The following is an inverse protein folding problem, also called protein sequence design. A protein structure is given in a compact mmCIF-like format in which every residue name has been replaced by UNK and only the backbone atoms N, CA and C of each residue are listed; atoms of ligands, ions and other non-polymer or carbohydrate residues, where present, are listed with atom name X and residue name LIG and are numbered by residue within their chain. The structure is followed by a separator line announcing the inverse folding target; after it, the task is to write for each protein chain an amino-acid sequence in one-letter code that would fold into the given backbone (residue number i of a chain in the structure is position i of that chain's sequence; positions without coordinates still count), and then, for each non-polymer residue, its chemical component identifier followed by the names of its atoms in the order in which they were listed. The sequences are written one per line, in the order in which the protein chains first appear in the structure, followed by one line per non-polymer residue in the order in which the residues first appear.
data_IF_387177558953
#
_entry.id   IF_387177558953
#
_cell.length_a   1.000
_cell.length_b   1.000
_cell.length_c   1.000
_cell.angle_alpha   90.00
_cell.angle_beta   90.00
_cell.angle_gamma   90.00
#
_symmetry.space_group_name_H-M   'P 1'
#
loop_
_entity.id
_entity.type
_entity.pdbx_description
1 polymer ?
#
# COMPACT_ATOMS: atom_id res chain seq x y z
N UNK A 1 -4.87 -23.50 3.14
CA UNK A 1 -4.18 -23.10 2.94
C UNK A 1 -3.74 -21.34 4.06
N UNK A 2 -4.42 -20.86 3.24
CA UNK A 2 -4.22 -19.09 4.07
C UNK A 2 -4.81 -18.94 5.66
N UNK A 3 -5.89 -19.88 5.55
CA UNK A 3 -6.58 -20.10 6.97
C UNK A 3 -6.10 -20.90 8.16
N UNK A 4 -5.67 -21.51 7.31
CA UNK A 4 -4.58 -23.15 8.56
C UNK A 4 -3.01 -21.83 8.91
N UNK A 5 -2.48 -21.26 7.99
CA UNK A 5 -1.26 -20.37 8.50
C UNK A 5 -1.72 -19.20 9.02
N UNK A 6 -2.95 -18.88 8.84
CA UNK A 6 -3.21 -17.48 9.85
C UNK A 6 -3.50 -18.01 11.24
N UNK A 7 -4.20 -19.15 11.22
CA UNK A 7 -4.41 -19.54 12.52
C UNK A 7 -2.72 -20.03 13.59
N UNK A 8 -2.03 -20.14 12.75
CA UNK A 8 -0.29 -21.10 13.09
C UNK A 8 -0.21 -19.70 13.54
N UNK A 9 -0.17 -18.64 12.55
CA UNK A 9 0.80 -17.64 13.18
C UNK A 9 -0.11 -16.51 14.52
N UNK A 10 -1.69 -17.00 14.69
CA UNK A 10 -1.80 -16.41 15.90
C UNK A 10 -1.59 -16.84 16.84
N UNK A 11 -1.69 -18.70 17.34
CA UNK A 11 -0.65 -19.66 17.50
C UNK A 11 0.32 -19.35 18.21
N UNK A 12 1.07 -19.08 17.66
CA UNK A 12 2.80 -19.01 17.77
C UNK A 12 3.32 -18.61 19.39
N UNK A 13 3.43 -18.76 20.18
CA UNK A 13 4.24 -18.09 21.25
C UNK A 13 5.65 -17.48 21.38
N UNK A 14 6.31 -17.80 20.90
CA UNK A 14 7.96 -17.88 20.51
C UNK A 14 8.10 -17.00 19.78
N UNK A 15 9.30 -16.02 19.90
CA UNK A 15 10.05 -15.02 18.76
C UNK A 15 10.62 -15.69 17.62
N UNK A 16 11.25 -16.73 18.52
CA UNK A 16 12.17 -18.05 17.39
C UNK A 16 11.39 -18.69 16.30
N UNK A 17 10.11 -19.54 16.76
CA UNK A 17 9.42 -19.99 15.79
C UNK A 17 8.78 -18.78 14.94
N UNK A 18 7.64 -17.72 15.68
CA UNK A 18 7.23 -16.66 14.47
C UNK A 18 8.98 -16.32 13.35
N UNK A 19 10.18 -15.88 13.73
CA UNK A 19 11.34 -16.00 13.15
C UNK A 19 11.38 -16.79 12.16
N UNK A 20 11.25 -18.37 12.20
CA UNK A 20 11.37 -19.62 11.42
C UNK A 20 10.21 -19.25 10.62
N UNK A 21 8.85 -19.26 10.73
CA UNK A 21 7.88 -18.61 9.66
C UNK A 21 8.02 -18.09 9.10
N UNK A 22 8.66 -17.19 9.68
CA UNK A 22 8.30 -15.99 8.34
C UNK A 22 9.66 -16.25 7.18
N UNK A 23 10.27 -16.50 7.72
CA UNK A 23 11.74 -17.19 6.72
C UNK A 23 11.43 -18.34 6.14
N UNK A 24 10.56 -19.19 6.60
CA UNK A 24 9.84 -20.33 5.64
C UNK A 24 8.93 -19.42 4.72
N UNK A 25 8.12 -18.61 5.02
CA UNK A 25 6.90 -18.07 4.21
C UNK A 25 7.70 -17.71 2.77
N UNK A 26 8.51 -16.86 3.08
CA UNK A 26 9.66 -15.81 2.18
C UNK A 26 9.88 -16.80 1.27
N UNK A 27 10.83 -18.07 1.56
CA UNK A 27 11.31 -18.81 0.72
C UNK A 27 10.22 -19.63 0.37
N UNK A 28 8.88 -19.75 0.52
CA UNK A 28 7.97 -20.62 -0.37
C UNK A 28 7.24 -19.45 -1.24
N UNK A 29 8.50 -17.85 -1.38
CA UNK A 29 7.05 -17.36 -1.94
C UNK A 29 5.51 -17.05 -1.66
N UNK A 30 5.76 -17.29 -0.64
CA UNK A 30 4.23 -16.69 0.30
C UNK A 30 4.38 -15.45 0.97
N UNK A 31 4.97 -13.99 0.17
CA UNK A 31 5.01 -12.98 0.75
C UNK A 31 4.31 -12.42 1.31
N UNK A 32 2.68 -12.07 1.06
CA UNK A 32 1.55 -11.17 1.87
C UNK A 32 1.64 -12.33 2.98
N UNK A 33 1.45 -13.84 3.61
CA UNK A 33 1.39 -14.47 4.35
C UNK A 33 3.02 -14.19 5.05
N UNK A 34 3.93 -13.92 4.94
CA UNK A 34 5.00 -13.48 5.83
C UNK A 34 5.18 -12.07 6.05
N UNK A 35 4.20 -10.95 5.35
CA UNK A 35 4.13 -9.64 6.02
C UNK A 35 2.89 -9.80 7.07
N UNK A 36 1.38 -10.62 6.97
CA UNK A 36 0.98 -10.50 7.41
C UNK A 36 1.37 -11.17 9.39
N UNK A 37 2.15 -12.40 8.88
CA UNK A 37 3.11 -12.91 10.29
C UNK A 37 3.73 -11.67 10.47
N UNK A 38 4.67 -11.00 10.17
CA UNK A 38 5.68 -10.21 10.39
C UNK A 38 4.57 -8.64 10.86
N UNK A 39 3.72 -8.31 10.32
CA UNK A 39 2.78 -7.44 11.28
C UNK A 39 2.47 -8.11 12.54
N UNK A 40 2.08 -9.14 12.76
CA UNK A 40 1.55 -9.71 13.98
C UNK A 40 2.55 -10.10 15.22
N UNK A 41 3.80 -10.51 14.73
CA UNK A 41 4.92 -10.28 15.41
C UNK A 41 5.50 -9.07 15.83
N UNK A 42 5.20 -7.60 15.36
CA UNK A 42 5.79 -6.12 16.04
C UNK A 42 4.56 -6.10 17.23
N UNK A 43 3.30 -6.72 17.22
CA UNK A 43 2.29 -6.67 18.41
C UNK A 43 2.72 -7.37 19.39
N UNK A 44 3.57 -8.07 19.41
CA UNK A 44 4.53 -9.09 20.27
C UNK A 44 5.78 -8.91 20.95
N UNK A 45 6.18 -7.55 20.12
CA UNK A 45 7.32 -6.52 20.53
C UNK A 45 8.56 -7.25 19.95
N UNK A 46 8.27 -8.00 18.72
CA UNK A 46 9.33 -8.58 17.78
C UNK A 46 8.87 -8.00 16.49
N UNK A 47 10.38 -6.93 16.70
CA UNK A 47 10.57 -5.97 15.41
C UNK A 47 11.89 -6.71 14.88
N UNK A 48 11.98 -7.14 13.26
CA UNK A 48 13.32 -7.79 12.92
C UNK A 48 13.13 -6.94 11.32
N UNK A 49 13.89 -5.85 11.12
CA UNK A 49 13.84 -4.78 10.01
C UNK A 49 13.25 -5.67 8.36
N UNK A 50 14.41 -6.87 8.34
CA UNK A 50 14.70 -7.32 7.02
C UNK A 50 13.39 -8.41 6.81
N UNK A 51 12.96 -9.12 7.65
CA UNK A 51 11.75 -9.84 7.91
C UNK A 51 10.43 -9.11 7.57
N UNK A 52 10.27 -7.89 8.48
CA UNK A 52 9.06 -6.99 8.07
C UNK A 52 8.85 -6.23 6.71
N UNK A 53 9.87 -6.36 6.27
CA UNK A 53 10.20 -5.38 5.15
C UNK A 53 10.64 -6.44 3.66
N UNK A 54 9.82 -7.70 3.20
CA UNK A 54 10.24 -8.39 2.70
C UNK A 54 10.40 -8.04 0.91
N UNK A 55 11.41 -8.25 0.19
CA UNK A 55 11.25 -7.64 -1.24
C UNK A 55 10.33 -8.59 -2.22
N UNK A 56 9.77 -8.55 -2.91
CA UNK A 56 8.92 -9.47 -3.74
C UNK A 56 9.68 -9.89 -4.99
N UNK A 57 9.18 -11.15 -4.90
CA UNK A 57 10.01 -12.07 -6.15
C UNK A 57 10.46 -11.24 -7.65
N UNK A 58 11.59 -11.64 -7.73
CA UNK A 58 12.67 -10.40 -9.00
C UNK A 58 11.16 -10.37 -10.28
N UNK A 59 10.35 -11.64 -10.76
CA UNK A 59 9.79 -11.31 -11.55
C UNK A 59 8.59 -10.26 -11.56
N UNK A 60 8.26 -9.81 -10.28
CA UNK A 60 7.04 -9.13 -9.74
C UNK A 60 7.59 -7.49 -9.60
N UNK A 61 9.66 -7.47 -9.46
CA UNK A 61 10.27 -6.31 -9.40
C UNK A 61 10.37 -5.96 -10.68
N UNK A 62 10.97 -6.99 -11.28
CA UNK A 62 10.71 -6.32 -13.06
C UNK A 62 9.22 -5.47 -13.19
N UNK A 63 8.36 -6.07 -13.18
CA UNK A 63 6.82 -5.61 -13.41
C UNK A 63 6.63 -4.24 -12.90
N UNK A 64 7.31 -3.72 -11.64
CA UNK A 64 7.22 -2.87 -11.09
C UNK A 64 8.19 -1.60 -11.60
N UNK A 65 9.50 -2.14 -12.39
CA UNK A 65 10.15 -1.30 -13.16
C UNK A 65 9.52 -0.71 -14.60
N UNK A 66 8.82 -1.71 -14.74
CA UNK A 66 8.49 -1.66 -16.72
C UNK A 66 7.21 -0.45 -16.50
N UNK A 67 6.59 -0.86 -15.39
CA UNK A 67 5.50 -0.07 -15.57
C UNK A 67 4.71 0.87 -14.33
N UNK A 68 5.19 1.14 -13.42
CA UNK A 68 5.14 2.43 -13.17
C UNK A 68 5.95 3.87 -13.09
N UNK A 69 4.91 4.67 -12.91
CA UNK A 69 5.43 6.34 -13.51
C UNK A 69 5.65 6.73 -11.91
N UNK A 70 5.87 5.79 -10.85
CA UNK A 70 6.76 6.26 -9.50
C UNK A 70 7.81 5.58 -9.33
N UNK A 71 8.67 6.62 -8.54
CA UNK A 71 10.07 5.82 -7.79
C UNK A 71 9.02 4.20 -7.64
N UNK A 72 10.64 3.33 -7.76
CA UNK A 72 9.74 1.89 -7.56
C UNK A 72 9.83 1.59 -5.83
N UNK A 73 10.69 2.14 -5.49
CA UNK A 73 10.47 2.05 -3.79
C UNK A 73 9.20 2.57 -3.42
N UNK A 74 8.54 3.87 -3.99
CA UNK A 74 7.50 4.27 -3.48
C UNK A 74 6.07 3.30 -3.88
N UNK A 75 6.09 2.76 -5.21
CA UNK A 75 5.08 2.06 -5.40
C UNK A 75 5.29 0.45 -4.74
N UNK A 76 6.68 0.19 -4.27
CA UNK A 76 6.32 -1.10 -3.52
C UNK A 76 5.75 -0.72 -2.36
N UNK A 77 6.25 0.32 -1.81
CA UNK A 77 5.64 0.96 -0.22
C UNK A 77 4.17 0.68 -0.47
N UNK A 78 3.97 1.63 -1.16
CA UNK A 78 2.40 1.59 -1.64
C UNK A 78 1.55 0.17 -1.73
N UNK A 79 2.02 -1.08 -2.66
CA UNK A 79 1.68 -1.95 -2.39
C UNK A 79 1.90 -3.24 -1.01
N UNK A 80 2.80 -2.81 -0.71
CA UNK A 80 3.08 -3.10 1.07
C UNK A 80 1.84 -3.17 1.63
N UNK A 81 1.49 -1.60 1.72
CA UNK A 81 0.58 -1.16 3.06
C UNK A 81 -0.96 -1.73 2.26
N UNK A 82 -1.09 -1.64 0.88
CA UNK A 82 -2.36 -1.73 -0.06
C UNK A 82 -2.80 -3.44 0.36
N UNK A 83 -1.94 -4.22 -0.13
CA UNK A 83 -1.77 -5.63 -0.14
C UNK A 83 -1.44 -6.95 0.04
N UNK A 84 -0.25 -6.07 0.62
CA UNK A 84 0.46 -7.09 1.10
C UNK A 84 1.71 -7.64 0.23
N UNK A 85 1.06 -7.17 -0.83
CA UNK A 85 1.54 -7.67 -2.58
C UNK A 85 0.61 -9.42 -3.14
N UNK A 86 -0.51 -8.91 -2.54
CA UNK A 86 -1.22 -10.31 -3.05
C UNK A 86 -1.77 -9.46 -4.26
N UNK A 87 -1.61 -9.82 -5.65
CA UNK A 87 -2.48 -9.32 -6.65
C UNK A 87 -4.06 -9.84 -7.03
N UNK A 88 -4.15 -10.43 -6.23
CA UNK A 88 -5.95 -11.13 -6.33
C UNK A 88 -6.46 -10.59 -5.05
N UNK A 89 -5.55 -9.69 -4.54
CA UNK A 89 -6.58 -8.58 -2.97
C UNK A 89 -7.98 -8.52 -3.19
N UNK A 90 -8.77 -8.25 -3.04
CA UNK A 90 -10.23 -7.29 -3.13
C UNK A 90 -10.36 -7.22 -1.69
N UNK A 91 -10.85 -5.49 -1.25
CA UNK A 91 -11.30 -5.51 -0.63
C UNK A 91 -12.88 -5.47 0.16
N UNK A 92 -13.18 -5.14 1.65
CA UNK A 92 -14.74 -4.80 1.64
C UNK A 92 -15.15 -4.18 0.82
N UNK A 93 -14.59 -2.94 0.83
CA UNK A 93 -15.04 -1.70 -0.29
C UNK A 93 -15.01 -2.14 -1.80
N UNK A 94 -14.21 -2.89 -2.38
CA UNK A 94 -14.42 -3.10 -3.36
C UNK A 94 -13.10 -2.86 -4.62
N UNK A 95 -12.08 -1.58 -3.86
CA UNK A 95 -10.59 -1.95 -3.87
C UNK A 95 -9.60 -3.16 -4.42
N UNK A 96 -9.16 -3.26 -5.53
CA UNK A 96 -8.48 -4.28 -6.37
C UNK A 96 -6.99 -4.16 -6.29
N UNK A 97 -6.77 -5.13 -6.29
CA UNK A 97 -4.92 -5.82 -6.98
C UNK A 97 -4.30 -5.19 -5.82
N UNK A 98 -2.78 -5.26 -6.51
CA UNK A 98 -1.60 -4.48 -5.68
C UNK A 98 -1.66 -3.28 -4.99
N UNK A 99 -2.15 -2.26 -5.87
CA UNK A 99 -2.11 -1.24 -5.57
C UNK A 99 -3.47 -0.38 -4.80
N UNK A 100 -4.74 -1.34 -4.68
CA UNK A 100 -5.71 -1.41 -4.31
C UNK A 100 -6.59 -0.40 -4.27
N UNK A 101 -6.54 -0.51 -6.45
CA UNK A 101 -7.53 0.93 -7.00
C UNK A 101 -9.20 0.23 -6.95
N UNK A 102 -9.67 1.27 -6.30
CA UNK A 102 -11.49 1.47 -6.64
C UNK A 102 -11.87 1.35 -8.22
N UNK A 103 -12.52 0.49 -8.40
CA UNK A 103 -12.98 0.77 -9.63
C UNK A 103 -13.43 1.81 -10.69
N UNK A 104 -14.19 3.15 -10.07
CA UNK A 104 -14.43 4.19 -10.34
C UNK A 104 -13.02 4.53 -10.85
N UNK A 105 -11.90 4.66 -9.80
CA UNK A 105 -11.08 5.30 -10.06
C UNK A 105 -10.18 4.63 -10.67
N UNK A 106 -9.87 3.44 -11.46
CA UNK A 106 -9.23 3.17 -12.27
C UNK A 106 -9.62 3.33 -13.61
N UNK A 107 -11.17 2.97 -13.70
CA UNK A 107 -11.62 3.68 -14.96
C UNK A 107 -11.38 5.12 -15.08
N UNK A 108 -11.28 6.02 -14.59
CA UNK A 108 -10.69 7.84 -14.61
C UNK A 108 -9.24 7.39 -15.34
N UNK A 109 -8.63 6.65 -14.39
CA UNK A 109 -7.28 7.18 -14.61
C UNK A 109 -6.35 6.18 -16.20
N UNK A 110 -7.75 5.16 -16.22
CA UNK A 110 -7.32 4.58 -17.41
C UNK A 110 -7.44 5.18 -18.95
N UNK A 111 -8.81 5.84 -18.29
CA UNK A 111 -8.99 7.00 -19.05
C UNK A 111 -7.79 8.09 -19.93
N UNK A 112 -7.17 8.77 -18.84
CA UNK A 112 -6.24 9.67 -18.72
C UNK A 112 -5.03 9.60 -19.42
N UNK A 113 -4.45 7.68 -19.48
CA UNK A 113 -3.43 7.23 -19.79
C UNK A 113 -3.70 6.56 -21.40
N UNK A 114 -5.23 6.83 -21.86
CA UNK A 114 -5.91 6.42 -23.20
C UNK A 114 -5.48 4.73 -23.41
N UNK A 115 -5.87 4.17 -21.76
CA UNK A 115 -6.01 2.86 -21.89
C UNK A 115 -7.89 2.37 -21.27
N UNK A 116 -7.54 1.23 -22.10
CA UNK A 116 -8.68 0.76 -22.05
C UNK A 116 -9.16 0.06 -20.21
N UNK A 117 -10.35 0.44 -19.69
CA UNK A 117 -10.29 0.09 -19.06
C UNK A 117 -10.97 -1.59 -18.68
N UNK A 118 -10.38 -2.57 -18.00
CA UNK A 118 -10.76 -3.92 -17.80
C UNK A 118 -10.96 -4.38 -15.98
N UNK A 119 -11.88 -4.26 -15.76
CA UNK A 119 -12.14 -4.44 -14.39
C UNK A 119 -11.61 -5.62 -13.66
N UNK A 120 -11.75 -6.64 -14.20
CA UNK A 120 -10.95 -7.93 -13.94
C UNK A 120 -9.37 -8.45 -14.32
N UNK A 121 -8.53 -7.31 -14.75
CA UNK A 121 -7.44 -6.96 -14.80
C UNK A 121 -6.83 -6.59 -13.69
N UNK A 122 -7.08 -5.52 -13.01
CA UNK A 122 -6.94 -5.12 -11.84
C UNK A 122 -6.78 -6.36 -10.54
N UNK A 123 -7.10 -7.49 -11.00
CA UNK A 123 -6.50 -8.09 -10.01
C UNK A 123 -6.08 -9.60 -10.84
N UNK A 124 -5.87 -9.52 -12.12
CA UNK A 124 -5.13 -10.54 -12.72
C UNK A 124 -4.24 -10.66 -13.13
N UNK A 125 -3.71 -9.11 -13.80
CA UNK A 125 -2.56 -8.83 -14.22
C UNK A 125 -2.06 -7.65 -13.42
N UNK A 126 -1.09 -8.00 -12.81
CA UNK A 126 -0.12 -7.30 -11.72
C UNK A 126 0.56 -5.85 -12.41
N UNK A 127 0.97 -5.93 -13.97
CA UNK A 127 1.47 -4.51 -14.61
C UNK A 127 -0.29 -3.62 -14.93
N UNK A 128 -1.00 -4.33 -15.18
CA UNK A 128 -2.25 -3.40 -15.79
C UNK A 128 -2.28 -2.04 -13.99
N UNK A 129 -2.30 -3.35 -13.07
CA UNK A 129 -2.52 -2.85 -11.58
C UNK A 129 -1.54 -1.37 -11.27
N UNK A 130 -0.44 -2.44 -11.48
CA UNK A 130 0.99 -1.82 -11.30
C UNK A 130 0.62 0.32 -11.86
N UNK A 131 0.35 0.13 -13.24
CA UNK A 131 0.41 1.05 -13.99
C UNK A 131 -0.50 2.45 -13.63
N UNK A 132 -1.98 1.74 -13.44
CA UNK A 132 -3.01 2.58 -12.91
C UNK A 132 -2.97 3.06 -11.73
N UNK A 133 -2.14 2.50 -10.57
CA UNK A 133 -1.97 2.52 -9.15
C UNK A 133 -0.80 3.50 -9.24
N UNK A 134 0.09 3.40 -9.44
CA UNK A 134 1.02 4.84 -9.99
C UNK A 134 1.26 5.85 -10.51
N UNK A 135 0.32 5.62 -11.64
CA UNK A 135 -0.23 7.15 -12.71
C UNK A 135 -1.36 7.93 -11.25
N UNK A 136 -2.01 7.76 -10.74
CA UNK A 136 -2.93 7.86 -10.06
C UNK A 136 -2.33 8.87 -8.30
N UNK A 137 -1.50 7.77 -8.31
CA UNK A 137 -0.48 7.87 -7.13
C UNK A 137 0.35 9.64 -7.20
N UNK A 138 0.74 9.29 -8.66
CA UNK A 138 1.70 10.50 -9.16
C UNK A 138 0.34 11.71 -9.87
N UNK A 139 -0.85 11.66 -9.90
CA UNK A 139 -1.75 12.80 -9.64
C UNK A 139 -1.61 13.31 -8.16
N UNK A 140 -1.57 12.24 -7.13
CA UNK A 140 -1.81 12.77 -5.97
C UNK A 140 -0.70 13.89 -5.35
N UNK A 141 0.63 13.44 -6.27
CA UNK A 141 1.88 13.82 -5.88
C UNK A 141 1.59 15.62 -6.93
N UNK A 142 1.61 15.34 -7.70
CA UNK A 142 1.34 16.83 -8.52
C UNK A 142 0.47 17.52 -7.97
N UNK A 143 -0.89 17.36 -7.33
CA UNK A 143 -1.82 18.18 -6.83
C UNK A 143 -1.64 18.62 -5.52
N UNK A 144 -0.39 18.01 -5.11
CA UNK A 144 -0.22 18.65 -3.84
C UNK A 144 1.45 18.88 -3.36
N UNK A 145 1.79 19.17 -4.80
CA UNK A 145 3.00 20.07 -5.15
C UNK A 145 3.65 19.35 -4.66
N UNK A 146 4.52 17.74 -4.72
CA UNK A 146 5.00 16.71 -4.40
C UNK A 146 5.58 16.53 -2.96
N UNK A 147 4.22 17.08 -1.91
CA UNK A 147 4.55 16.66 -0.64
C UNK A 147 3.89 14.78 -0.95
N UNK A 148 4.65 14.22 -0.20
CA UNK A 148 4.37 12.76 -0.35
C UNK A 148 3.64 12.25 0.99
N UNK A 149 3.10 13.10 2.19
CA UNK A 149 2.64 12.82 3.46
C UNK A 149 1.05 13.30 2.92
N UNK A 150 0.97 14.34 2.14
CA UNK A 150 -0.25 14.65 1.23
C UNK A 150 -1.05 14.01 0.77
N UNK A 151 -0.20 13.72 -0.39
CA UNK A 151 0.01 12.07 -1.58
C UNK A 151 -0.64 10.81 -1.21
N UNK A 152 0.03 10.55 0.35
CA UNK A 152 -0.18 9.16 0.66
C UNK A 152 -1.41 9.23 1.32
N UNK A 153 -2.51 10.18 1.93
CA UNK A 153 -3.28 11.20 2.55
C UNK A 153 -4.36 10.78 1.45
N UNK A 154 -4.26 11.65 0.30
CA UNK A 154 -5.02 11.32 -0.58
C UNK A 154 -5.27 10.44 -0.97
N UNK A 155 -4.12 9.27 -1.40
CA UNK A 155 -4.71 8.17 -2.05
C UNK A 155 -5.28 7.47 -1.52
N UNK A 156 -4.96 7.07 -0.22
CA UNK A 156 -6.09 6.55 1.10
C UNK A 156 -7.32 7.03 1.10
N UNK A 157 -7.46 8.54 1.70
CA UNK A 157 -8.61 9.21 2.28
C UNK A 157 -9.32 9.73 1.08
N UNK A 158 -8.86 9.67 -0.35
CA UNK A 158 -9.05 10.59 -1.52
C UNK A 158 -8.68 11.82 -1.00
N UNK A 159 -8.63 12.75 -2.61
CA UNK A 159 -7.77 14.24 -2.58
C UNK A 159 -8.93 15.24 -1.95
N UNK A 160 -10.05 15.28 -2.44
CA UNK A 160 -11.31 16.22 -1.33
C UNK A 160 -11.37 15.97 -0.13
N UNK A 161 -10.78 14.84 0.70
CA UNK A 161 -10.89 14.77 2.18
C UNK A 161 -9.78 15.44 2.53
N UNK A 162 -8.38 15.56 1.77
CA UNK A 162 -7.15 16.25 2.28
C UNK A 162 -7.43 17.37 1.94
N UNK A 163 -8.15 18.26 0.69
CA UNK A 163 -8.17 19.51 0.57
C UNK A 163 -8.96 20.51 1.64
N UNK A 164 -10.37 19.11 2.16
CA UNK A 164 -10.64 20.13 3.29
C UNK A 164 -9.99 20.33 4.92
N UNK A 165 -8.97 18.87 4.77
CA UNK A 165 -8.53 19.03 6.00
C UNK A 165 -7.24 20.44 6.10
N UNK A 166 -6.85 20.76 4.81
CA UNK A 166 -5.73 21.55 4.56
C UNK A 166 -6.32 23.12 4.68
N UNK A 167 -8.18 23.37 4.68
CA UNK A 167 -8.77 24.38 4.87
C UNK A 167 -8.83 24.62 6.36
N UNK A 168 -9.16 22.89 6.88
CA UNK A 168 -9.46 23.25 8.96
C UNK A 168 -8.16 23.06 9.55
N UNK A 169 -7.25 22.60 9.26
CA UNK A 169 -6.21 22.61 10.26
C UNK A 169 -5.25 23.51 10.08
N UNK A 170 -4.89 24.03 8.34
CA UNK A 170 -3.52 24.66 7.87
C UNK A 170 -3.04 24.06 6.98
N UNK A 171 -1.98 24.61 6.21
CA UNK A 171 -1.02 24.08 4.69
C UNK A 171 0.48 23.70 5.79
N UNK A 172 0.64 22.56 5.99
CA UNK A 172 2.43 22.32 5.95
C UNK A 172 3.53 22.72 5.28
N UNK A 173 2.76 23.26 4.20
CA UNK A 173 3.66 23.02 2.99
C UNK A 173 3.95 25.01 2.85
N UNK A 174 3.01 25.51 3.68
CA UNK A 174 3.19 27.09 3.62
C UNK A 174 3.91 27.42 5.25
N UNK A 175 3.86 26.69 5.92
CA UNK A 175 4.38 26.99 7.29
C UNK A 175 3.47 27.40 8.42
N UNK A 176 2.32 27.24 8.46
CA UNK A 176 1.10 26.88 9.04
C UNK A 176 1.21 25.88 10.10
N UNK A 177 1.64 24.86 9.77
CA UNK A 177 2.39 23.95 10.94
C UNK A 177 3.14 23.22 10.51
N UNK A 178 4.08 22.52 11.31
CA UNK A 178 4.69 21.37 10.70
C UNK A 178 3.86 20.14 10.43
N UNK A 179 4.72 19.15 9.62
CA UNK A 179 4.46 18.45 8.78
C UNK A 179 3.80 17.12 9.97
N UNK A 180 4.52 17.17 10.98
CA UNK A 180 4.33 15.81 11.90
C UNK A 180 2.92 16.38 12.91
N UNK A 181 2.86 17.77 13.35
CA UNK A 181 1.17 18.08 13.62
C UNK A 181 0.33 17.73 12.84
N UNK A 182 0.12 18.08 11.20
CA UNK A 182 -0.66 17.75 10.44
C UNK A 182 -1.16 16.50 10.21
N UNK A 183 -0.07 15.34 10.38
CA UNK A 183 -0.36 13.81 9.87
C UNK A 183 -1.71 13.81 11.27
N UNK A 184 -0.79 14.07 12.32
CA UNK A 184 -1.72 13.76 13.43
C UNK A 184 -2.80 14.28 13.73
N UNK A 185 -3.45 15.57 13.02
CA UNK A 185 -5.04 15.84 13.11
C UNK A 185 -5.34 15.43 12.08
N UNK A 186 -5.35 14.19 11.51
CA UNK A 186 -5.74 13.73 10.32
C UNK A 186 -7.19 12.85 11.07
N UNK A 187 -8.03 12.94 10.71
CA UNK A 187 -9.03 12.73 11.60
C UNK A 187 -9.43 11.10 11.53
N UNK A 188 -9.32 10.37 10.45
CA UNK A 188 -9.33 9.65 10.21
C UNK A 188 -7.82 8.23 10.60
N UNK A 189 -8.19 7.72 11.53
CA UNK A 189 -6.53 6.70 12.56
C UNK A 189 -6.12 5.81 10.98
N UNK A 190 -6.96 5.03 10.39
CA UNK A 190 -6.67 4.31 9.22
C UNK A 190 -5.62 5.42 8.05
N UNK A 191 -6.07 6.40 7.77
CA UNK A 191 -5.35 7.49 6.87
C UNK A 191 -3.96 7.82 7.71
N UNK A 192 -4.34 8.26 9.02
CA UNK A 192 -2.89 8.62 9.72
C UNK A 192 -1.80 7.64 9.59
N UNK A 193 -2.65 6.42 10.34
CA UNK A 193 -1.49 5.04 10.27
C UNK A 193 -0.89 4.91 8.88
N UNK A 194 -1.47 5.19 7.75
CA UNK A 194 -1.14 4.73 6.31
C UNK A 194 -0.13 5.96 5.97
N UNK A 195 0.13 7.63 6.59
CA UNK A 195 1.07 8.42 5.96
C UNK A 195 2.30 8.20 7.15
#
# INVERSE_FOLDING_TARGET
LKSFTRKLINDMETTKDTVILIKLLNQMNKTSLAIYASRRAVYRNVYIPYLNFPIPEEKLLKTYQENSYIPINVALAISRQESAFDKGAVSRAGARGLMQLMPRTARITARKINHKYIRKNLTLKPSYNIKLGSYYFKEMLEKFNGSYALALAAYNAGPNRVSRWLKTYGDPRKGDLDQVTWIELIPISETRNYV
#
